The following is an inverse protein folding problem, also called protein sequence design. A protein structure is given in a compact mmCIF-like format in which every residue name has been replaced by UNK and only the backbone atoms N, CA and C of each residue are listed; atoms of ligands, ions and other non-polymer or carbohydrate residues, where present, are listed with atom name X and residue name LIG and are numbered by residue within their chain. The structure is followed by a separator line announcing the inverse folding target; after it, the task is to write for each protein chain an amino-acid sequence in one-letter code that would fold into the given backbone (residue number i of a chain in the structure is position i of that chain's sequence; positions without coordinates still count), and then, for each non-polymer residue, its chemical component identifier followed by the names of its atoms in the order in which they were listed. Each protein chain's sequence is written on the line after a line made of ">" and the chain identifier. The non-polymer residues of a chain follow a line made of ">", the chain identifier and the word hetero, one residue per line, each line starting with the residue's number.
data_IF_464315134564
#
_entry.id   IF_464315134564
#
_cell.length_a   1.000
_cell.length_b   1.000
_cell.length_c   1.000
_cell.angle_alpha   90.00
_cell.angle_beta   90.00
_cell.angle_gamma   90.00
#
_symmetry.space_group_name_H-M   'P 1'
#
loop_
_entity.id
_entity.type
_entity.pdbx_description
1 polymer ?
#
# COMPACT_ATOMS: atom_id res chain seq x y z
N UNK A 1 20.77 -0.94 7.47
CA UNK A 1 20.74 0.46 6.12
C UNK A 1 19.61 1.29 5.41
N UNK A 2 18.75 0.70 4.93
CA UNK A 2 17.35 0.98 3.91
C UNK A 2 17.27 2.89 5.02
N UNK A 3 16.54 2.37 6.23
CA UNK A 3 16.19 3.38 6.91
C UNK A 3 16.72 5.05 7.02
N UNK A 4 18.57 4.40 7.22
CA UNK A 4 19.12 5.75 7.23
C UNK A 4 19.31 6.84 5.54
N UNK A 5 19.27 5.28 4.59
CA UNK A 5 19.23 6.33 3.32
C UNK A 5 17.52 6.70 2.97
N UNK A 6 17.23 7.31 3.80
CA UNK A 6 15.88 7.81 3.34
C UNK A 6 16.27 9.35 3.52
N UNK A 7 15.73 10.10 2.74
CA UNK A 7 15.86 11.20 3.09
C UNK A 7 14.50 12.24 3.72
N UNK A 8 14.51 12.68 4.22
CA UNK A 8 13.59 13.55 5.22
C UNK A 8 12.29 12.90 5.86
N UNK A 9 13.47 11.52 6.25
CA UNK A 9 12.88 10.31 6.88
C UNK A 9 13.06 10.97 8.25
N UNK A 10 12.79 11.40 9.33
CA UNK A 10 14.03 11.70 10.62
C UNK A 10 13.22 10.49 11.98
N UNK A 11 12.14 9.24 11.25
CA UNK A 11 11.26 9.18 12.08
C UNK A 11 11.88 8.21 13.56
N UNK A 12 11.50 8.06 14.76
CA UNK A 12 12.52 7.70 15.87
C UNK A 12 11.68 6.35 15.88
N UNK A 13 10.69 5.81 15.27
CA UNK A 13 10.11 4.61 15.75
C UNK A 13 9.87 4.14 13.91
N UNK A 14 10.09 2.69 13.76
CA UNK A 14 9.16 1.79 12.74
C UNK A 14 8.62 1.07 13.03
N UNK A 15 8.03 0.47 12.46
CA UNK A 15 7.26 -0.41 12.63
C UNK A 15 6.98 -1.09 11.35
N UNK A 16 6.97 -2.77 11.59
CA UNK A 16 7.38 -3.37 10.15
C UNK A 16 6.79 -4.59 10.04
N UNK A 17 6.54 -5.40 8.89
CA UNK A 17 5.91 -6.81 8.80
C UNK A 17 6.21 -7.40 7.69
N UNK A 18 6.66 -7.99 7.16
CA UNK A 18 7.05 -9.09 5.95
C UNK A 18 5.83 -9.98 5.20
N UNK A 19 5.77 -10.43 4.14
CA UNK A 19 4.67 -10.97 3.56
C UNK A 19 5.26 -11.80 2.86
N UNK A 20 5.14 -12.81 2.68
CA UNK A 20 5.65 -14.05 0.94
C UNK A 20 4.59 -14.66 -0.05
N UNK A 21 3.19 -13.63 0.43
CA UNK A 21 2.50 -13.81 -0.61
C UNK A 21 1.53 -12.64 -1.19
N UNK A 22 1.41 -12.55 -3.05
CA UNK A 22 0.07 -11.96 -2.73
C UNK A 22 -1.32 -12.37 -2.64
N UNK A 23 -1.62 -11.19 -2.26
CA UNK A 23 -3.10 -11.16 -1.49
C UNK A 23 -3.86 -9.90 -1.64
N UNK A 24 -5.28 -10.38 -1.68
CA UNK A 24 -6.25 -8.92 -2.06
C UNK A 24 -6.10 -8.63 -1.13
N UNK A 25 -5.62 -7.13 -0.78
CA UNK A 25 -6.11 -6.14 0.73
C UNK A 25 -6.67 -5.28 -0.11
N UNK A 26 -7.61 -5.01 0.71
CA UNK A 26 -8.63 -4.47 0.69
C UNK A 26 -8.55 -2.67 1.12
N UNK A 27 -8.57 -1.64 0.15
CA UNK A 27 -8.35 -0.57 0.62
C UNK A 27 -8.80 0.04 1.64
N UNK A 28 -7.05 0.41 2.68
CA UNK A 28 -7.23 1.13 3.77
C UNK A 28 -6.37 2.01 4.04
N UNK A 29 -6.30 3.13 5.09
CA UNK A 29 -5.03 3.41 5.65
C UNK A 29 -4.27 2.80 7.09
N UNK A 30 -2.78 2.90 6.79
CA UNK A 30 -2.80 2.39 8.04
C UNK A 30 -2.81 3.66 9.10
N UNK A 31 -3.16 2.77 10.46
CA UNK A 31 -3.59 3.54 11.40
C UNK A 31 -2.96 2.61 13.03
N UNK A 32 -2.78 3.78 14.27
CA UNK A 32 -2.49 2.83 15.02
C UNK A 32 -3.76 2.15 15.93
N UNK A 33 -3.56 1.07 14.77
CA UNK A 33 -4.57 -0.58 15.50
C UNK A 33 -4.90 -0.46 16.60
N UNK A 34 -4.26 -0.26 17.74
CA UNK A 34 -4.48 -0.98 18.61
C UNK A 34 -4.76 0.59 19.87
N UNK A 35 -4.58 1.88 19.23
CA UNK A 35 -5.68 2.96 20.11
C UNK A 35 -6.53 3.14 19.47
N UNK A 36 -6.51 2.85 17.91
CA UNK A 36 -8.20 2.84 16.96
C UNK A 36 -8.87 1.59 17.86
N UNK A 37 -8.60 0.34 18.67
CA UNK A 37 -9.67 -0.22 18.91
C UNK A 37 -9.91 0.31 20.17
N UNK A 38 -8.70 0.79 20.93
CA UNK A 38 -9.08 1.14 22.58
C UNK A 38 -10.49 1.74 22.44
N UNK A 39 -10.35 3.04 21.21
CA UNK A 39 -11.17 4.26 20.88
C UNK A 39 -12.58 3.46 21.03
N UNK A 40 -12.52 2.75 19.76
CA UNK A 40 -14.06 2.01 19.75
C UNK A 40 -14.49 1.42 20.58
N UNK A 41 -13.85 0.98 21.88
CA UNK A 41 -13.73 0.10 22.73
C UNK A 41 -14.97 0.79 23.76
N UNK A 42 -14.19 1.93 23.89
CA UNK A 42 -14.68 3.26 24.83
C UNK A 42 -15.85 4.32 24.36
N UNK A 43 -15.93 4.05 23.32
CA UNK A 43 -17.01 4.94 22.40
C UNK A 43 -17.03 5.85 21.89
N UNK A 44 -15.26 6.52 22.12
CA UNK A 44 -14.30 7.65 21.53
C UNK A 44 -14.48 7.64 20.25
N UNK A 45 -15.33 8.83 19.94
CA UNK A 45 -15.19 9.29 18.09
C UNK A 45 -14.05 10.09 18.09
N UNK A 46 -12.85 9.79 18.24
CA UNK A 46 -11.50 10.38 17.79
C UNK A 46 -10.91 10.58 16.48
N UNK A 47 -10.28 11.40 15.89
CA UNK A 47 -9.72 10.98 14.80
C UNK A 47 -8.71 9.92 14.79
N UNK A 48 -8.54 9.61 13.70
CA UNK A 48 -7.11 8.20 13.32
C UNK A 48 -6.17 8.49 13.71
N UNK A 49 -4.93 8.22 14.11
CA UNK A 49 -3.14 8.54 14.57
C UNK A 49 -2.98 7.69 13.03
N UNK A 50 -2.28 8.32 11.95
CA UNK A 50 -1.40 7.73 10.87
C UNK A 50 -0.05 7.81 10.99
N UNK A 51 0.36 6.67 10.65
CA UNK A 51 1.97 6.89 10.29
C UNK A 51 2.29 8.03 9.42
N UNK A 52 3.68 8.49 9.71
CA UNK A 52 4.09 9.81 8.95
C UNK A 52 4.34 9.18 7.46
N UNK A 53 4.80 8.22 7.30
CA UNK A 53 5.24 7.67 5.80
C UNK A 53 4.58 6.10 6.26
N UNK A 54 4.06 5.29 4.85
CA UNK A 54 3.92 4.01 4.40
C UNK A 54 5.29 3.69 3.57
N UNK A 55 5.65 2.65 3.73
CA UNK A 55 6.61 1.98 2.31
C UNK A 55 6.58 0.60 2.42
N UNK A 56 6.59 0.24 1.11
CA UNK A 56 6.60 -1.00 0.75
C UNK A 56 8.16 -1.35 -0.02
N UNK A 57 8.98 -2.36 0.29
CA UNK A 57 10.22 -2.85 -0.48
C UNK A 57 9.67 -4.15 -0.97
N UNK A 58 9.54 -4.31 -2.49
CA UNK A 58 9.31 -5.30 -3.02
C UNK A 58 10.91 -5.91 -3.37
N UNK A 59 10.88 -7.38 -2.44
CA UNK A 59 12.45 -8.26 -2.86
C UNK A 59 11.90 -8.90 -3.89
N UNK A 60 10.93 -9.73 -3.78
CA UNK A 60 11.08 -10.95 -4.91
C UNK A 60 9.47 -10.63 -5.46
N UNK A 61 9.31 -10.86 -6.17
CA UNK A 61 7.73 -10.82 -7.47
C UNK A 61 8.08 -11.97 -8.50
N UNK A 62 7.19 -12.76 -8.62
CA UNK A 62 7.15 -14.20 -9.45
C UNK A 62 6.94 -13.58 -10.61
N UNK A 63 7.00 -14.58 -12.00
CA UNK A 63 6.79 -13.87 -13.13
C UNK A 63 5.53 -13.84 -13.68
N UNK A 64 4.01 -13.92 -12.98
CA UNK A 64 3.07 -14.10 -13.23
C UNK A 64 2.08 -13.37 -12.39
N UNK A 65 3.02 -12.83 -11.67
CA UNK A 65 2.78 -11.80 -10.10
C UNK A 65 2.88 -10.63 -11.35
N UNK A 66 1.39 -9.36 -11.13
CA UNK A 66 1.33 -8.25 -11.56
C UNK A 66 0.99 -7.10 -9.50
N UNK A 67 0.35 -8.02 -8.91
CA UNK A 67 0.38 -7.14 -7.89
C UNK A 67 0.17 -6.25 -7.79
N UNK A 68 -0.35 -4.71 -7.90
CA UNK A 68 -0.10 -3.82 -7.69
C UNK A 68 -0.27 -3.39 -6.68
N UNK A 69 0.82 -2.52 -5.99
CA UNK A 69 -0.40 -1.07 -5.05
C UNK A 69 -0.71 -0.14 -5.45
N UNK A 70 -2.11 0.22 -5.04
CA UNK A 70 -3.12 0.98 -5.67
C UNK A 70 -3.06 2.40 -4.46
N UNK A 71 -2.78 3.36 -4.88
CA UNK A 71 -2.68 4.84 -3.83
C UNK A 71 -4.31 5.38 -4.17
N UNK A 72 -4.59 5.92 -2.92
CA UNK A 72 -5.20 7.19 -3.79
C UNK A 72 -5.01 8.53 -3.21
N UNK A 73 -4.20 9.48 -3.33
CA UNK A 73 -4.02 10.46 -2.96
C UNK A 73 -4.84 11.37 -2.51
N UNK A 74 -4.69 12.05 -1.30
CA UNK A 74 -5.38 12.97 -0.41
C UNK A 74 -7.13 11.76 -0.35
N UNK A 75 -7.26 10.54 -0.36
CA UNK A 75 -8.23 10.12 0.51
C UNK A 75 -7.83 9.59 1.64
N UNK A 76 -8.24 9.67 2.76
CA UNK A 76 -7.71 8.77 3.85
C UNK A 76 -8.70 7.67 4.37
N UNK A 77 -10.38 7.73 3.78
CA UNK A 77 -11.17 6.93 3.86
C UNK A 77 -12.32 6.29 2.53
N UNK A 78 -12.73 5.31 2.88
CA UNK A 78 -13.58 5.58 1.42
C UNK A 78 -14.49 6.39 1.53
N UNK A 79 -14.93 7.32 2.21
CA UNK A 79 -15.76 8.22 2.16
C UNK A 79 -15.34 9.57 1.31
N UNK A 80 -14.62 9.83 1.21
CA UNK A 80 -12.79 10.51 0.94
C UNK A 80 -13.68 10.51 -0.98
N UNK A 81 -13.66 9.14 -0.88
CA UNK A 81 -13.52 8.49 -2.77
C UNK A 81 -15.33 8.93 -3.34
N UNK A 82 -15.88 9.00 -2.21
CA UNK A 82 -17.50 9.67 -2.50
C UNK A 82 -17.51 11.16 -2.56
N UNK A 83 -16.91 11.49 -1.45
CA UNK A 83 -17.14 13.32 -1.20
C UNK A 83 -16.15 14.07 -2.19
N UNK A 84 -16.61 15.20 -2.78
CA UNK A 84 -15.47 16.00 -3.12
C UNK A 84 -14.52 16.89 -1.65
N UNK A 85 -13.36 16.59 -2.01
CA UNK A 85 -12.80 18.06 -0.63
C UNK A 85 -13.14 19.37 -0.93
N UNK A 86 -14.04 19.66 0.04
CA UNK A 86 -14.64 20.70 0.62
C UNK A 86 -13.80 22.56 0.15
N UNK A 87 -12.56 22.34 -0.48
CA UNK A 87 -11.90 23.18 -0.80
C UNK A 87 -10.71 23.53 -2.08
N UNK A 88 -11.13 22.54 -3.03
CA UNK A 88 -10.41 22.67 -4.15
C UNK A 88 -10.71 22.51 -5.33
N UNK A 89 -10.74 24.16 -6.32
CA UNK A 89 -10.42 24.10 -7.52
C UNK A 89 -10.73 23.36 -8.36
N UNK A 90 -10.83 22.14 -8.21
CA UNK A 90 -10.03 20.94 -9.07
C UNK A 90 -11.96 20.34 -9.78
N UNK A 91 -12.09 19.62 -10.63
CA UNK A 91 -13.43 18.65 -10.63
C UNK A 91 -13.73 18.17 -9.92
N UNK A 92 -14.86 18.25 -9.15
CA UNK A 92 -15.76 17.94 -7.89
C UNK A 92 -15.83 16.43 -8.30
N UNK A 93 -15.48 15.48 -9.26
CA UNK A 93 -16.63 14.40 -9.56
C UNK A 93 -15.40 13.71 -9.95
N UNK A 94 -13.93 13.83 -9.50
CA UNK A 94 -12.49 13.23 -9.85
C UNK A 94 -11.97 12.62 -8.76
N UNK A 95 -11.63 10.97 -8.63
CA UNK A 95 -10.47 10.75 -7.63
C UNK A 95 -9.59 9.88 -8.34
N UNK A 96 -8.24 10.40 -8.19
CA UNK A 96 -6.81 10.47 -8.69
C UNK A 96 -6.50 8.85 -7.75
N UNK A 97 -5.83 8.05 -8.80
CA UNK A 97 -5.01 6.49 -8.58
C UNK A 97 -3.87 6.75 -9.36
N UNK A 98 -3.34 6.60 -8.76
CA UNK A 98 -1.75 5.58 -8.50
C UNK A 98 -1.66 4.32 -8.49
N UNK A 99 -1.11 3.96 -9.36
CA UNK A 99 -0.77 2.38 -9.85
C UNK A 99 0.62 2.34 -9.99
N UNK A 100 1.43 1.18 -8.24
CA UNK A 100 2.65 1.27 -8.54
C UNK A 100 2.91 -0.66 -8.90
N UNK A 101 3.49 -0.78 -10.20
CA UNK A 101 3.85 -1.78 -10.31
C UNK A 101 4.94 -2.90 -9.39
N UNK A 102 4.37 -4.31 -8.70
CA UNK A 102 5.37 -4.82 -7.92
C UNK A 102 6.69 -5.12 -8.95
N UNK A 103 8.24 -4.23 -8.55
CA UNK A 103 8.76 -4.62 -9.19
C UNK A 103 10.30 -5.07 -8.35
N UNK A 104 10.78 -6.28 -8.33
CA UNK A 104 12.21 -6.67 -7.68
C UNK A 104 12.68 -5.20 -7.32
N UNK A 105 13.10 -4.69 -5.65
CA UNK A 105 14.16 -3.91 -5.31
C UNK A 105 13.72 -2.02 -5.22
N UNK A 106 12.80 -2.42 -5.91
CA UNK A 106 11.68 -0.85 -5.62
C UNK A 106 11.07 -0.97 -4.21
N UNK A 107 11.26 0.59 -3.95
CA UNK A 107 10.88 1.00 -2.44
C UNK A 107 9.60 2.50 -3.01
N UNK A 108 8.81 1.63 -2.64
CA UNK A 108 7.49 3.18 -2.64
C UNK A 108 7.56 3.50 -1.05
N UNK A 109 7.69 4.83 -1.59
CA UNK A 109 7.30 5.52 -0.03
C UNK A 109 5.89 6.58 -0.56
N UNK A 110 5.18 6.50 0.20
CA UNK A 110 3.37 7.26 0.41
C UNK A 110 3.52 8.29 1.70
N UNK A 111 2.41 8.84 2.00
CA UNK A 111 2.30 9.74 3.16
C UNK A 111 1.35 8.33 3.29
N UNK A 112 1.63 8.13 5.34
CA UNK A 112 1.08 7.20 5.54
C UNK A 112 -0.61 7.43 5.88
N UNK A 113 -1.34 8.46 5.73
CA UNK A 113 -2.98 8.71 5.97
C UNK A 113 -3.44 8.16 4.57
N UNK A 114 -2.68 8.02 3.63
CA UNK A 114 -3.19 8.01 2.41
C UNK A 114 -4.09 6.55 2.04
N UNK A 115 -5.00 6.00 2.04
CA UNK A 115 -5.90 5.26 1.22
C UNK A 115 -5.12 4.25 0.14
N UNK A 116 -4.67 3.27 0.29
CA UNK A 116 -4.26 2.32 -0.46
C UNK A 116 -4.67 0.86 -0.62
N UNK A 117 -4.21 -0.02 -1.21
CA UNK A 117 -5.11 -1.45 -1.40
C UNK A 117 -3.80 -1.77 -2.70
N UNK A 118 -4.22 -3.67 -2.36
CA UNK A 118 -3.40 -4.55 -3.33
C UNK A 118 -4.54 -5.30 -4.14
N UNK A 119 -4.96 -5.41 -4.99
CA UNK A 119 -5.89 -5.74 -5.78
C UNK A 119 -5.62 -7.15 -6.12
N UNK A 120 -6.06 -8.56 -5.68
CA UNK A 120 -5.46 -9.53 -6.41
C UNK A 120 -7.19 -10.59 -6.78
N UNK A 121 -7.66 -10.94 -8.02
CA UNK A 121 -6.24 -11.05 -9.17
C UNK A 121 -6.26 -9.13 -9.36
N UNK A 122 -5.40 -8.86 -9.81
CA UNK A 122 -5.19 -7.70 -10.42
C UNK A 122 -6.26 -7.07 -10.81
N UNK A 123 -7.22 -7.38 -11.57
CA UNK A 123 -8.44 -6.29 -12.61
C UNK A 123 -9.50 -7.07 -11.75
N UNK A 124 -9.14 -7.13 -10.17
CA UNK A 124 -10.25 -7.64 -9.75
C UNK A 124 -11.56 -6.70 -9.49
N UNK A 125 -11.09 -5.21 -9.31
CA UNK A 125 -12.03 -4.06 -9.62
C UNK A 125 -12.87 -4.10 -10.51
N UNK A 126 -12.02 -4.61 -11.43
CA UNK A 126 -12.95 -4.62 -13.05
C UNK A 126 -14.21 -5.74 -13.38
N UNK A 127 -13.53 -7.74 -12.22
CA UNK A 127 -15.00 -8.49 -12.28
C UNK A 127 -15.92 -8.24 -12.24
N UNK A 128 -17.01 -9.02 -12.73
CA UNK A 128 -18.25 -9.25 -12.39
C UNK A 128 -18.26 -9.82 -11.00
N UNK A 129 -17.14 -10.71 -11.25
CA UNK A 129 -17.15 -12.31 -10.13
C UNK A 129 -16.04 -12.04 -9.88
N UNK A 130 -15.61 -12.74 -8.73
CA UNK A 130 -14.16 -13.08 -7.98
C UNK A 130 -13.73 -14.67 -8.69
N UNK A 131 -12.81 -14.49 -9.19
CA UNK A 131 -12.14 -15.90 -10.21
C UNK A 131 -11.12 -16.54 -8.70
N UNK A 132 -11.49 -17.91 -8.32
CA UNK A 132 -10.49 -19.08 -7.80
C UNK A 132 -9.86 -18.16 -6.30
N UNK A 133 -9.47 -19.31 -5.62
CA UNK A 133 -8.33 -19.42 -4.68
C UNK A 133 -7.18 -18.90 -5.23
N UNK A 134 -6.89 -18.13 -5.28
CA UNK A 134 -5.17 -17.60 -5.20
C UNK A 134 -4.31 -19.25 -5.05
N UNK A 135 -3.07 -19.13 -6.17
CA UNK A 135 -1.94 -19.96 -6.74
C UNK A 135 -1.06 -19.19 -5.91
N UNK A 136 -0.40 -19.99 -5.06
CA UNK A 136 1.21 -19.84 -4.46
C UNK A 136 2.39 -20.16 -4.88
N UNK A 137 1.86 -21.78 -5.34
CA UNK A 137 3.39 -22.50 -6.06
C UNK A 137 3.63 -22.66 -7.47
N UNK A 138 4.09 -22.90 -8.40
CA UNK A 138 5.34 -22.62 -7.16
C UNK A 138 5.91 -21.21 -7.32
N UNK A 139 7.02 -20.31 -6.04
CA UNK A 139 7.39 -19.34 -5.78
C UNK A 139 7.86 -18.40 -7.07
N UNK A 140 8.72 -19.11 -8.00
CA UNK A 140 9.17 -18.04 -8.96
C UNK A 140 8.16 -17.71 -9.43
N UNK A 141 6.61 -18.20 -10.30
CA UNK A 141 5.55 -17.80 -10.84
C UNK A 141 4.63 -16.57 -10.17
N UNK A 142 4.58 -17.42 -8.25
CA UNK A 142 3.52 -16.63 -8.01
C UNK A 142 3.77 -16.51 -6.70
N UNK A 143 4.82 -16.24 -6.24
CA UNK A 143 5.31 -15.63 -5.16
C UNK A 143 5.71 -14.10 -4.75
N UNK A 144 5.58 -13.27 -3.91
CA UNK A 144 5.54 -12.05 -3.94
C UNK A 144 5.88 -11.77 -2.34
N UNK A 145 7.24 -11.63 -2.24
CA UNK A 145 7.88 -10.68 -0.93
C UNK A 145 8.22 -9.70 -1.08
N UNK A 146 7.86 -9.15 0.24
CA UNK A 146 7.29 -7.37 0.64
C UNK A 146 7.83 -7.15 1.80
N UNK A 147 8.67 -6.49 2.30
CA UNK A 147 8.72 -5.80 3.53
C UNK A 147 7.96 -4.39 3.51
N UNK A 148 7.45 -4.52 4.54
CA UNK A 148 6.25 -3.24 4.57
C UNK A 148 6.59 -2.69 5.97
N UNK A 149 6.77 -1.68 5.90
CA UNK A 149 6.90 -0.14 7.09
C UNK A 149 6.72 1.19 7.09
N UNK A 150 6.04 1.19 8.38
CA UNK A 150 5.63 2.60 8.73
C UNK A 150 6.61 2.96 9.80
N UNK A 151 6.81 4.54 8.99
CA UNK A 151 7.70 5.44 9.88
C UNK A 151 6.37 6.51 10.76
N UNK A 152 6.88 6.71 12.30
CA UNK A 152 6.23 7.45 13.06
C UNK A 152 6.86 8.86 13.10
N UNK A 153 6.21 10.02 13.14
CA UNK A 153 6.41 11.14 13.88
C UNK A 153 7.73 11.19 15.09
N UNK A 154 8.53 12.04 15.07
CA UNK A 154 9.35 12.26 16.19
C UNK A 154 8.62 12.44 17.30
N UNK A 155 8.27 13.90 16.99
CA UNK A 155 7.36 14.39 17.82
C UNK A 155 5.84 13.80 18.41
N UNK A 156 5.37 12.57 18.78
CA UNK A 156 4.60 11.49 18.96
C UNK A 156 5.04 10.27 19.43
N UNK A 157 4.25 9.99 20.40
CA UNK A 157 4.64 8.78 21.22
C UNK A 157 4.72 7.14 19.88
N UNK A 158 5.48 6.63 20.84
CA UNK A 158 5.28 5.03 19.22
C UNK A 158 3.71 4.23 19.09
N UNK A 159 3.39 3.81 17.98
CA UNK A 159 1.99 3.26 18.26
C UNK A 159 2.13 2.09 19.44
N UNK A 160 0.73 2.25 20.16
CA UNK A 160 0.26 1.88 21.14
C UNK A 160 0.45 0.41 20.84
N UNK A 161 0.95 -0.05 22.31
CA UNK A 161 1.15 -1.92 22.55
C UNK A 161 1.55 -2.83 21.21
N UNK A 162 2.45 -1.74 20.88
CA UNK A 162 3.63 -2.61 19.81
C UNK A 162 4.88 -3.03 20.19
N UNK A 163 5.13 -4.30 20.12
CA UNK A 163 6.29 -4.59 21.27
C UNK A 163 7.74 -4.05 20.29
N UNK A 164 8.11 -3.14 21.60
CA UNK A 164 9.22 -2.21 20.99
C UNK A 164 10.72 -3.25 21.27
N UNK A 165 10.98 -4.05 20.22
CA UNK A 165 11.81 -4.69 19.94
C UNK A 165 13.79 -3.95 19.72
N UNK A 166 13.90 -3.88 21.36
CA UNK A 166 15.60 -4.04 21.42
C UNK A 166 16.24 -5.02 20.79
N UNK A 167 17.20 -5.02 19.81
CA UNK A 167 17.60 -6.75 19.66
C UNK A 167 18.09 -7.28 21.31
N UNK A 168 17.23 -8.07 21.48
CA UNK A 168 17.53 -8.86 22.84
C UNK A 168 19.09 -9.69 22.67
N UNK A 169 19.84 -9.67 23.64
CA UNK A 169 21.29 -10.22 23.87
C UNK A 169 20.97 -11.63 23.84
N UNK A 170 19.56 -11.90 23.55
CA UNK A 170 18.83 -13.35 24.02
C UNK A 170 18.32 -13.95 22.21
N UNK A 171 18.74 -13.16 21.24
CA UNK A 171 18.56 -13.56 19.92
C UNK A 171 19.76 -14.80 19.80
N UNK A 172 19.15 -15.77 20.35
CA UNK A 172 20.42 -16.80 20.58
C UNK A 172 21.11 -16.89 19.47
N UNK A 173 22.35 -17.55 19.66
CA UNK A 173 23.73 -17.74 19.22
C UNK A 173 23.03 -19.33 17.94
N UNK A 174 22.54 -18.72 17.21
CA UNK A 174 22.57 -19.26 15.58
C UNK A 174 23.95 -19.11 15.34
N UNK A 175 24.55 -20.38 15.91
CA UNK A 175 26.27 -20.78 15.78
C UNK A 175 25.75 -21.33 14.40
N UNK A 176 25.80 -20.91 12.98
CA UNK A 176 25.88 -21.82 11.72
C UNK A 176 27.45 -21.58 11.83
N UNK A 177 27.91 -22.87 12.19
CA UNK A 177 29.43 -22.82 11.74
C UNK A 177 29.66 -23.00 10.01
N UNK A 178 28.93 -22.14 8.93
CA UNK A 178 28.38 -22.36 7.87
C UNK A 178 28.61 -20.73 7.35
N UNK A 179 28.89 -19.90 7.82
CA UNK A 179 28.80 -18.48 7.66
C UNK A 179 29.79 -18.16 6.52
N UNK A 180 30.99 -19.03 5.91
CA UNK A 180 32.16 -18.39 4.94
C UNK A 180 31.40 -18.32 3.94
N UNK A 181 30.43 -19.06 3.32
CA UNK A 181 29.45 -18.91 2.20
C UNK A 181 28.15 -18.06 1.78
N UNK A 182 28.89 -16.99 2.64
CA UNK A 182 27.23 -15.94 2.45
C UNK A 182 27.89 -14.85 1.02
N UNK A 183 27.08 -15.73 -0.39
CA UNK A 183 27.50 -14.41 -1.06
C UNK A 183 26.70 -13.10 -0.80
N UNK A 184 27.81 -12.48 -1.70
CA UNK A 184 27.63 -11.11 -0.84
C UNK A 184 25.87 -10.50 -1.25
N UNK A 185 24.83 -11.14 -0.77
CA UNK A 185 23.13 -10.83 -0.85
C UNK A 185 23.49 -9.01 -0.89
N UNK A 186 23.87 -8.07 -1.28
CA UNK A 186 23.20 -6.84 -1.07
C UNK A 186 22.42 -7.12 -2.26
N UNK A 187 21.12 -7.72 -1.35
CA UNK A 187 19.61 -7.37 -2.21
C UNK A 187 18.85 -6.24 -2.80
N UNK A 188 19.88 -4.98 -2.00
CA UNK A 188 19.33 -3.84 -2.17
C UNK A 188 20.57 -3.02 -2.72
N UNK A 189 20.84 -1.88 -3.44
CA UNK A 189 22.36 -1.36 -3.99
C UNK A 189 22.22 0.13 -3.52
N UNK A 190 23.17 0.00 -2.90
CA UNK A 190 23.74 1.34 -2.13
C UNK A 190 22.67 2.65 -2.85
N UNK A 191 22.48 3.33 -1.92
CA UNK A 191 21.53 4.75 -2.06
C UNK A 191 22.06 5.52 -3.48
N UNK A 192 23.48 5.72 -3.71
CA UNK A 192 23.93 6.65 -5.04
C UNK A 192 23.24 5.62 -6.13
N UNK A 193 23.15 4.56 -5.85
CA UNK A 193 22.17 4.13 -7.17
C UNK A 193 21.11 3.62 -7.19
N UNK A 194 20.17 4.16 -6.33
CA UNK A 194 18.78 4.43 -6.31
C UNK A 194 18.51 5.49 -7.60
N UNK A 195 17.56 5.34 -8.53
CA UNK A 195 16.76 6.23 -9.51
C UNK A 195 15.04 6.54 -8.66
N UNK A 196 15.15 7.86 -9.33
CA UNK A 196 13.56 8.15 -8.87
C UNK A 196 12.80 7.65 -9.92
N UNK A 197 11.58 6.94 -9.84
CA UNK A 197 11.09 6.61 -10.78
C UNK A 197 9.79 8.03 -11.01
N UNK A 198 9.51 8.25 -12.21
CA UNK A 198 8.92 9.25 -12.56
C UNK A 198 7.00 8.76 -12.80
N UNK A 199 6.24 9.12 -12.29
CA UNK A 199 4.55 8.71 -12.58
C UNK A 199 4.43 9.01 -14.11
N UNK A 200 4.17 8.33 -14.67
CA UNK A 200 3.14 8.87 -15.94
C UNK A 200 1.93 8.77 -15.76
N UNK A 201 1.34 9.93 -16.38
CA UNK A 201 -0.10 10.13 -16.53
C UNK A 201 -0.98 10.21 -17.45
N UNK A 202 -1.67 8.83 -17.23
CA UNK A 202 -2.75 8.65 -18.23
C UNK A 202 -3.95 9.13 -18.53
N UNK A 203 -4.46 10.31 -19.07
CA UNK A 203 -5.75 11.03 -19.19
C UNK A 203 -5.97 10.54 -20.82
N UNK A 204 -5.74 10.28 -21.42
CA UNK A 204 -6.07 9.46 -22.46
C UNK A 204 -7.05 8.38 -22.40
N UNK A 205 -8.64 8.13 -22.97
CA UNK A 205 -9.39 7.17 -23.15
C UNK A 205 -10.86 7.38 -22.71
N UNK A 206 -11.76 7.22 -23.36
CA UNK A 206 -13.18 7.69 -22.53
C UNK A 206 -13.40 6.38 -21.46
N UNK A 207 -14.71 7.18 -20.71
CA UNK A 207 -14.92 6.73 -19.84
C UNK A 207 -15.76 5.28 -19.64
N UNK A 208 -15.09 4.03 -19.34
CA UNK A 208 -15.43 2.82 -19.29
C UNK A 208 -16.86 2.64 -18.98
N UNK A 209 -17.51 1.61 -19.67
CA UNK A 209 -18.41 1.20 -19.33
C UNK A 209 -19.18 0.30 -18.59
N UNK A 210 -18.17 0.55 -17.35
CA UNK A 210 -17.93 -0.82 -16.23
C UNK A 210 -17.74 -0.02 -14.91
N UNK A 211 -18.38 0.16 -13.81
CA UNK A 211 -17.73 0.64 -12.74
C UNK A 211 -16.63 -0.25 -12.42
N UNK A 212 -15.47 0.50 -11.90
CA UNK A 212 -14.68 -0.55 -10.84
C UNK A 212 -15.26 -0.49 -9.51
N UNK A 213 -15.11 -1.66 -8.87
CA UNK A 213 -15.42 -1.96 -7.45
C UNK A 213 -14.57 -1.76 -6.73
N UNK A 214 -14.16 -0.59 -5.58
CA UNK A 214 -13.29 -0.72 -4.76
C UNK A 214 -13.59 -1.42 -3.17
N UNK A 215 -13.05 -2.43 -2.58
CA UNK A 215 -13.24 -2.76 -1.17
C UNK A 215 -12.64 -2.14 -0.40
N UNK A 216 -13.57 -2.01 0.66
CA UNK A 216 -12.67 -0.83 1.94
C UNK A 216 -12.79 -2.17 3.18
N UNK A 217 -11.04 -1.96 3.69
CA UNK A 217 -11.09 -2.57 5.00
C UNK A 217 -11.47 -2.21 6.26
N UNK A 218 -11.73 -2.50 7.12
CA UNK A 218 -11.75 -1.94 8.80
C UNK A 218 -13.66 -2.06 8.81
N UNK A 219 -14.44 -0.93 10.01
CA UNK A 219 -15.75 -0.61 10.18
C UNK A 219 -15.80 0.44 9.57
N UNK A 220 -17.49 0.58 9.94
CA UNK A 220 -17.57 2.07 9.15
C UNK A 220 -17.12 2.78 9.58
N UNK A 221 -16.51 3.30 10.81
CA UNK A 221 -15.94 4.23 11.29
C UNK A 221 -14.69 4.62 10.63
N UNK A 222 -13.86 3.75 10.31
CA UNK A 222 -12.68 3.45 9.64
C UNK A 222 -12.71 3.15 7.74
N UNK A 223 -14.10 3.13 7.59
CA UNK A 223 -14.20 3.48 6.09
C UNK A 223 -14.90 4.91 5.74
N UNK A 224 -15.41 5.15 7.06
CA UNK A 224 -16.15 6.92 6.68
C UNK A 224 -17.68 6.45 5.85
N UNK A 225 -17.91 5.17 5.77
CA UNK A 225 -19.01 4.83 4.89
C UNK A 225 -19.51 3.33 5.52
N UNK A 226 -20.96 3.33 5.17
CA UNK A 226 -21.21 2.02 6.17
C UNK A 226 -21.15 0.91 4.88
N UNK A 227 -21.06 1.16 3.57
CA UNK A 227 -20.91 0.43 2.77
C UNK A 227 -19.16 -0.45 3.03
N UNK A 228 -19.27 -1.91 2.27
CA UNK A 228 -17.91 -2.11 2.10
C UNK A 228 -17.05 -2.16 1.21
N UNK A 229 -17.90 -1.19 0.20
CA UNK A 229 -17.57 -0.89 -1.77
C UNK A 229 -18.03 0.15 -1.99
N UNK A 230 -17.16 0.78 -2.93
CA UNK A 230 -17.36 2.17 -2.74
C UNK A 230 -17.40 1.58 -4.59
N UNK A 231 -18.05 2.53 -5.76
CA UNK A 231 -18.20 1.96 -7.09
C UNK A 231 -17.94 3.49 -7.70
N UNK A 232 -17.02 3.32 -8.13
CA UNK A 232 -16.24 4.86 -9.51
C UNK A 232 -16.38 4.15 -10.58
N UNK A 233 -16.37 5.14 -11.73
CA UNK A 233 -16.45 5.13 -13.22
C UNK A 233 -15.08 5.23 -13.42
N UNK A 234 -14.21 4.17 -14.07
CA UNK A 234 -13.31 3.99 -14.87
C UNK A 234 -12.82 4.76 -15.94
N UNK A 235 -12.11 5.52 -16.22
CA UNK A 235 -11.34 5.49 -17.54
C UNK A 235 -11.04 3.98 -18.44
N UNK A 236 -10.84 4.03 -19.20
CA UNK A 236 -10.28 2.91 -19.98
C UNK A 236 -8.90 2.25 -19.98
N UNK A 237 -8.05 3.59 -19.27
CA UNK A 237 -6.79 2.95 -19.26
C UNK A 237 -6.72 2.39 -17.97
N UNK A 238 -7.53 2.49 -16.94
CA UNK A 238 -7.07 1.48 -15.61
C UNK A 238 -7.21 0.28 -15.79
N UNK A 239 -7.47 -0.40 -16.77
CA UNK A 239 -7.26 -1.72 -16.74
C UNK A 239 -5.56 -1.91 -17.31
N UNK A 240 -4.94 -0.70 -18.14
CA UNK A 240 -3.32 -1.03 -18.92
C UNK A 240 -2.70 -0.95 -17.34
N UNK A 241 -2.87 0.36 -16.33
CA UNK A 241 -2.33 0.75 -15.35
C UNK A 241 -2.61 -0.38 -14.43
N UNK A 242 -3.56 -1.21 -14.24
CA UNK A 242 -3.44 -2.12 -13.32
C UNK A 242 -2.71 -3.24 -14.14
N UNK A 243 -2.02 -3.73 -15.02
CA UNK A 243 -1.25 -4.71 -15.76
C UNK A 243 0.29 -4.25 -16.14
N UNK A 244 0.13 -2.90 -16.00
CA UNK A 244 1.55 -2.35 -16.71
C UNK A 244 2.48 -3.51 -15.32
N UNK A 245 3.85 -3.42 -15.54
CA UNK A 245 5.13 -4.45 -15.10
C UNK A 245 6.02 -3.32 -14.41
N UNK A 246 6.26 -2.42 -15.05
CA UNK A 246 7.24 -1.60 -14.93
C UNK A 246 7.26 0.11 -14.34
N UNK A 247 6.07 0.52 -15.47
CA UNK A 247 6.07 1.97 -15.19
C UNK A 247 4.93 2.71 -14.14
N UNK A 248 5.36 3.23 -13.16
CA UNK A 248 4.71 3.38 -12.36
C UNK A 248 3.04 4.78 -13.30
N UNK A 249 2.12 4.38 -12.81
CA UNK A 249 0.72 4.86 -14.08
C UNK A 249 -0.39 5.88 -12.58
N UNK A 250 -0.47 7.16 -13.13
CA UNK A 250 -1.47 7.84 -12.57
C UNK A 250 -2.92 7.90 -13.26
N UNK A 251 -3.93 7.22 -12.78
CA UNK A 251 -5.08 7.43 -13.58
C UNK A 251 -6.47 8.08 -12.74
N UNK A 252 -7.14 8.43 -13.57
CA UNK A 252 -8.19 9.13 -12.78
C UNK A 252 -9.79 8.02 -12.95
N UNK A 253 -10.29 8.12 -12.16
CA UNK A 253 -11.56 7.48 -11.48
C UNK A 253 -12.62 8.59 -11.37
N UNK A 254 -13.85 8.45 -11.82
CA UNK A 254 -15.10 9.21 -12.35
C UNK A 254 -16.14 8.99 -10.64
N UNK A 255 -16.43 9.96 -9.99
CA UNK A 255 -17.57 9.32 -8.89
C UNK A 255 -19.06 9.32 -10.04
N UNK A 256 -19.59 8.28 -9.63
CA UNK A 256 -21.18 8.29 -10.18
C UNK A 256 -21.59 9.39 -9.78
N UNK A 257 -22.47 9.83 -10.83
CA UNK A 257 -23.30 11.16 -10.65
C UNK A 257 -24.81 10.44 -9.92
#
# INVERSE_FOLDING_TARGET
>A
EILGALEGDSASYVEYWTRQEWRHIEAHADVDENLAKRQDADGVTGEFRYPRNGHVLYLQVGTEVRGPTCLFPRCKTGGDLLQSPTNAGRNEQQVELVTVPAVPGRLLRFEGSMLHAVPRPTDLWLLPFTKGAPEFEPEEKWGRSVILFNTWPVEEDPPLDVPIGWPSEEAGTCQTEEADKREDFTMIPPRDKWEKVNITQTNEGGLGQRHAKIWLLGNGRRRGVVHRTVKLTPLESLRDALNESTEVRQTVLTRPL
#
